data_IF_754542837170
#
_entry.id   IF_754542837170
#
_cell.length_a   1.000
_cell.length_b   1.000
_cell.length_c   1.000
_cell.angle_alpha   90.00
_cell.angle_beta   90.00
_cell.angle_gamma   90.00
#
_symmetry.space_group_name_H-M   'P 1'
#
loop_
_entity.id
_entity.type
_entity.pdbx_description
1 polymer ?
#
# COMPACT_ATOMS: atom_id res chain seq x y z
N UNK A 1 59.88 14.77 43.37
CA UNK A 1 60.66 14.53 44.71
C UNK A 1 61.91 15.46 44.84
N UNK A 2 62.04 16.44 46.54
CA UNK A 2 62.78 16.70 46.38
C UNK A 2 64.01 16.01 47.53
N UNK A 3 65.00 15.96 47.07
CA UNK A 3 66.37 15.17 48.24
C UNK A 3 67.01 16.23 48.29
N UNK A 4 67.42 15.87 50.00
CA UNK A 4 68.36 16.42 50.75
C UNK A 4 69.25 16.41 50.28
N UNK A 5 70.31 16.98 49.83
CA UNK A 5 71.80 16.74 49.88
C UNK A 5 72.72 16.35 50.70
N UNK A 6 73.15 15.29 50.97
CA UNK A 6 73.92 14.94 52.16
C UNK A 6 75.22 15.44 51.37
N UNK A 7 76.50 16.15 52.27
CA UNK A 7 77.93 15.97 52.24
C UNK A 7 78.51 15.94 53.31
N UNK A 8 79.72 15.49 52.94
CA UNK A 8 80.48 15.36 54.17
C UNK A 8 81.26 16.73 54.54
N UNK A 9 81.63 16.78 55.68
CA UNK A 9 82.45 17.78 55.97
C UNK A 9 83.32 17.32 57.21
N UNK A 10 84.48 18.58 56.95
CA UNK A 10 85.36 17.91 57.98
C UNK A 10 84.90 18.85 59.01
N UNK A 11 85.34 18.23 60.43
CA UNK A 11 85.21 18.97 61.78
C UNK A 11 86.00 20.67 62.01
N UNK A 12 87.25 20.28 61.28
CA UNK A 12 88.10 21.62 61.47
C UNK A 12 87.63 22.75 60.48
N UNK A 13 87.63 22.43 59.59
CA UNK A 13 87.02 23.78 58.13
C UNK A 13 86.03 23.52 57.69
N UNK A 14 85.10 22.67 57.96
CA UNK A 14 84.00 22.54 57.20
C UNK A 14 83.70 22.67 55.90
N UNK A 15 84.89 21.88 55.31
CA UNK A 15 85.03 21.54 53.78
C UNK A 15 84.69 20.57 53.45
N UNK A 16 83.94 20.34 52.10
CA UNK A 16 83.48 19.24 51.91
C UNK A 16 83.93 18.23 51.47
N UNK A 17 83.95 17.27 51.60
CA UNK A 17 85.17 16.04 51.34
C UNK A 17 84.02 14.61 50.45
N UNK A 18 85.40 13.72 50.15
CA UNK A 18 84.11 12.66 49.41
C UNK A 18 83.63 11.50 50.55
N UNK A 19 82.35 11.45 50.75
CA UNK A 19 81.60 10.58 51.42
C UNK A 19 82.19 9.49 52.03
N UNK A 20 83.38 8.86 51.56
CA UNK A 20 83.87 7.58 51.87
C UNK A 20 84.90 8.42 53.39
N UNK A 21 85.11 9.55 53.28
CA UNK A 21 85.59 9.77 54.46
C UNK A 21 84.83 9.74 55.90
N UNK A 22 83.64 9.82 55.91
CA UNK A 22 82.10 10.24 57.14
C UNK A 22 82.57 8.50 57.14
N UNK A 23 81.87 8.55 58.62
CA UNK A 23 81.92 7.34 59.31
C UNK A 23 80.14 6.73 58.86
N UNK A 24 80.14 5.55 58.40
CA UNK A 24 79.17 4.73 57.99
C UNK A 24 77.76 4.76 59.29
N UNK A 25 78.32 4.90 60.85
CA UNK A 25 77.48 5.28 61.74
C UNK A 25 76.86 6.21 61.84
N UNK A 26 77.73 7.53 61.39
CA UNK A 26 76.99 8.93 61.12
C UNK A 26 76.40 9.38 60.26
N UNK A 27 75.96 8.26 59.23
CA UNK A 27 75.32 8.63 57.86
C UNK A 27 73.60 8.68 58.02
N UNK A 28 73.04 10.47 58.13
CA UNK A 28 72.18 10.40 58.43
C UNK A 28 70.94 9.74 57.23
N UNK A 29 69.93 8.94 57.86
CA UNK A 29 69.10 8.64 56.73
C UNK A 29 68.87 9.44 55.51
N UNK A 30 68.37 9.05 54.22
CA UNK A 30 68.34 10.15 52.96
C UNK A 30 66.67 10.54 53.55
N UNK A 31 66.62 11.83 53.11
CA UNK A 31 65.46 12.54 53.79
C UNK A 31 65.24 13.04 52.37
N UNK A 32 63.58 12.03 51.80
CA UNK A 32 63.28 12.28 50.66
C UNK A 32 61.82 13.07 50.78
N UNK A 33 61.42 14.20 50.57
CA UNK A 33 60.15 14.72 50.51
C UNK A 33 59.30 14.86 49.31
N UNK A 34 58.29 14.58 48.82
CA UNK A 34 57.76 14.95 47.82
C UNK A 34 57.19 16.31 47.46
N UNK A 35 57.93 16.79 46.10
CA UNK A 35 57.13 18.14 46.05
C UNK A 35 56.12 18.79 44.81
N UNK A 36 56.07 20.02 44.95
CA UNK A 36 54.62 19.63 44.00
C UNK A 36 53.35 19.07 44.20
N UNK A 37 53.13 18.92 45.50
CA UNK A 37 52.22 18.24 46.56
C UNK A 37 50.65 18.78 46.28
N UNK A 38 50.66 19.94 45.75
CA UNK A 38 49.37 20.35 45.71
C UNK A 38 48.76 20.31 44.53
N UNK A 39 47.66 19.65 44.02
CA UNK A 39 46.79 19.10 43.32
C UNK A 39 46.99 20.30 42.11
N UNK A 40 46.83 19.83 40.57
CA UNK A 40 46.70 20.93 39.58
C UNK A 40 45.59 21.93 39.73
N UNK A 41 45.40 22.76 39.36
CA UNK A 41 44.03 23.26 38.55
C UNK A 41 43.45 22.68 38.27
N UNK A 42 41.79 22.46 38.13
CA UNK A 42 41.00 21.94 37.17
C UNK A 42 40.71 22.14 35.95
N UNK A 43 41.00 21.32 35.41
CA UNK A 43 40.65 21.56 33.85
C UNK A 43 39.32 20.53 32.74
N UNK A 44 39.38 21.28 31.85
CA UNK A 44 37.66 20.70 31.18
C UNK A 44 38.90 19.59 30.20
N UNK A 45 37.86 18.24 30.50
CA UNK A 45 37.87 16.93 29.70
C UNK A 45 37.11 16.78 28.87
N UNK A 46 37.58 16.76 27.94
CA UNK A 46 36.62 16.66 26.48
C UNK A 46 37.17 15.23 25.41
N UNK A 47 35.87 14.48 25.83
CA UNK A 47 35.81 13.68 25.09
C UNK A 47 35.40 13.25 23.85
N UNK A 48 35.53 12.33 22.75
CA UNK A 48 34.69 12.02 21.63
C UNK A 48 33.35 12.41 21.16
N UNK A 49 33.16 13.08 20.29
CA UNK A 49 31.89 12.78 19.92
C UNK A 49 31.42 11.51 19.11
N UNK A 50 30.06 11.12 19.83
CA UNK A 50 29.35 9.55 19.71
C UNK A 50 28.96 10.01 18.02
N UNK A 51 28.63 8.69 17.73
CA UNK A 51 27.82 8.57 16.06
C UNK A 51 26.78 9.75 16.38
N UNK A 52 26.56 10.07 15.27
CA UNK A 52 25.38 11.10 15.25
C UNK A 52 24.00 10.01 15.11
N UNK A 53 23.08 10.70 16.03
CA UNK A 53 21.55 9.92 16.00
C UNK A 53 21.02 9.22 14.82
N UNK A 54 21.03 10.52 13.52
CA UNK A 54 20.66 10.22 12.16
C UNK A 54 21.94 10.28 11.35
N UNK A 55 21.29 9.34 10.39
CA UNK A 55 22.18 9.80 8.86
C UNK A 55 21.74 10.60 7.92
N UNK A 56 20.93 11.09 8.47
CA UNK A 56 20.66 12.30 7.41
C UNK A 56 19.25 13.17 7.96
N UNK A 57 18.62 14.41 7.30
CA UNK A 57 17.71 14.95 7.98
C UNK A 57 17.87 15.03 9.61
N UNK A 58 18.90 15.85 9.54
CA UNK A 58 19.20 16.62 11.08
C UNK A 58 19.30 15.49 12.38
N UNK A 59 20.57 14.78 12.94
CA UNK A 59 20.58 14.33 13.83
C UNK A 59 21.39 15.16 15.00
N UNK A 60 21.59 14.90 16.13
CA UNK A 60 22.13 15.47 16.78
C UNK A 60 23.90 14.12 17.97
N UNK A 61 24.72 14.80 17.88
CA UNK A 61 25.81 13.94 18.75
C UNK A 61 26.12 15.04 19.68
N UNK A 62 26.51 13.77 20.82
CA UNK A 62 26.74 14.37 22.01
C UNK A 62 28.29 13.61 22.48
N UNK A 63 29.12 14.34 23.47
CA UNK A 63 30.43 14.01 23.55
C UNK A 63 30.73 14.20 25.00
N UNK A 64 31.28 13.17 25.91
CA UNK A 64 31.36 13.63 27.28
C UNK A 64 32.16 14.64 27.37
N UNK A 65 31.77 15.49 28.58
CA UNK A 65 32.47 16.99 29.11
C UNK A 65 32.58 16.84 30.55
N UNK A 66 33.69 16.81 30.97
CA UNK A 66 33.88 16.43 32.97
C UNK A 66 34.79 17.71 33.49
N UNK A 67 34.93 18.03 34.71
CA UNK A 67 35.68 18.82 35.11
C UNK A 67 36.54 17.77 35.97
N UNK A 68 37.88 17.85 35.35
CA UNK A 68 38.93 17.33 36.41
C UNK A 68 39.76 17.71 36.68
N UNK A 69 40.26 17.07 38.00
CA UNK A 69 41.38 17.44 38.64
C UNK A 69 42.58 16.53 38.76
N UNK A 70 44.19 16.49 38.63
CA UNK A 70 44.75 16.00 38.54
C UNK A 70 45.24 16.42 40.31
N UNK A 71 45.19 14.92 40.64
CA UNK A 71 45.57 15.09 41.96
C UNK A 71 47.20 14.44 42.42
N UNK A 72 47.66 13.53 41.60
CA UNK A 72 49.19 12.63 41.73
C UNK A 72 49.31 12.27 40.17
N UNK A 73 50.28 11.89 39.77
CA UNK A 73 50.83 11.15 39.07
C UNK A 73 49.92 10.39 37.95
N UNK A 74 49.03 9.54 38.78
CA UNK A 74 48.19 8.32 38.15
C UNK A 74 46.45 8.45 38.23
N UNK A 75 46.56 9.66 39.37
CA UNK A 75 44.95 9.62 40.11
C UNK A 75 44.79 11.09 39.62
N UNK A 76 42.69 11.25 39.11
CA UNK A 76 42.25 11.83 38.97
C UNK A 76 40.75 11.83 39.17
N UNK A 77 40.23 12.58 39.61
CA UNK A 77 39.01 13.28 40.19
C UNK A 77 37.81 14.61 39.27
N UNK A 78 36.86 13.51 39.36
CA UNK A 78 36.28 14.67 38.22
C UNK A 78 35.44 15.25 39.21
N UNK A 79 35.31 16.63 39.55
CA UNK A 79 34.57 17.67 40.08
C UNK A 79 33.07 18.33 39.05
N UNK A 80 32.40 18.92 39.84
CA UNK A 80 31.33 19.71 39.80
C UNK A 80 31.95 20.90 38.13
N UNK A 81 31.07 21.30 37.47
CA UNK A 81 31.36 22.10 36.14
C UNK A 81 31.84 23.19 36.83
N UNK A 82 31.03 24.00 38.40
CA UNK A 82 31.60 25.07 38.45
C UNK A 82 32.89 25.17 38.98
N UNK A 83 33.81 24.12 39.02
CA UNK A 83 35.16 24.59 39.77
C UNK A 83 35.91 24.80 38.68
N UNK A 84 35.85 24.32 36.80
CA UNK A 84 36.47 24.57 35.83
C UNK A 84 36.03 26.11 35.63
N UNK A 85 36.71 27.23 35.55
CA UNK A 85 36.74 28.13 34.94
C UNK A 85 36.36 28.92 33.78
N UNK A 86 36.43 28.03 33.07
CA UNK A 86 36.65 28.36 32.17
C UNK A 86 34.91 27.86 30.88
N UNK A 87 34.89 28.73 30.17
CA UNK A 87 33.63 28.06 29.40
C UNK A 87 33.00 26.74 28.73
N UNK A 88 32.20 26.21 29.97
CA UNK A 88 31.23 25.16 29.73
C UNK A 88 31.63 24.41 28.12
N UNK A 89 32.64 23.14 27.72
CA UNK A 89 32.27 22.90 26.03
C UNK A 89 30.85 22.44 26.30
N UNK A 90 30.51 22.59 24.31
CA UNK A 90 29.84 22.24 24.08
C UNK A 90 29.47 20.67 23.87
N UNK A 91 28.21 20.02 24.77
CA UNK A 91 27.63 18.56 25.12
C UNK A 91 27.20 18.13 23.83
N UNK A 92 26.33 18.76 23.19
CA UNK A 92 25.71 18.35 22.19
C UNK A 92 25.38 18.99 20.85
N UNK A 93 25.73 18.85 19.66
CA UNK A 93 25.76 19.73 18.92
C UNK A 93 24.87 18.73 17.45
N UNK A 94 24.22 19.49 16.50
CA UNK A 94 23.64 18.86 15.29
C UNK A 94 24.62 18.32 14.55
N UNK A 95 23.90 17.44 13.45
CA UNK A 95 25.18 16.33 12.66
C UNK A 95 24.12 15.98 12.09
N UNK A 96 24.74 15.84 10.33
CA UNK A 96 23.44 14.98 9.25
C UNK A 96 22.42 15.74 8.42
N UNK A 97 22.80 17.14 8.88
CA UNK A 97 21.64 17.80 8.45
C UNK A 97 21.20 18.01 6.73
N UNK A 98 22.01 17.29 5.87
CA UNK A 98 21.71 16.47 4.23
C UNK A 98 20.48 15.75 4.45
N UNK A 99 19.51 16.24 3.76
CA UNK A 99 18.06 15.47 3.64
C UNK A 99 18.36 14.11 3.18
N UNK A 100 17.90 13.13 4.05
CA UNK A 100 17.23 11.68 3.48
C UNK A 100 16.73 11.42 1.91
N UNK A 101 17.64 10.23 1.29
CA UNK A 101 17.00 9.77 -0.05
C UNK A 101 15.45 9.63 0.23
N UNK A 102 14.49 10.04 -0.77
CA UNK A 102 13.29 9.33 -0.84
C UNK A 102 13.21 7.97 -0.64
N UNK A 103 12.28 7.34 -0.35
CA UNK A 103 11.84 5.99 0.17
C UNK A 103 10.46 5.70 -0.75
N UNK A 104 10.11 4.42 -1.06
CA UNK A 104 9.07 4.10 -1.72
C UNK A 104 7.61 3.60 -0.51
N UNK A 105 6.97 4.42 -0.37
CA UNK A 105 5.21 4.33 0.15
C UNK A 105 4.33 3.37 -0.70
N UNK A 106 4.36 2.43 -0.36
CA UNK A 106 3.06 1.73 -0.60
C UNK A 106 1.96 2.25 -0.14
N UNK A 107 0.81 2.64 -0.98
CA UNK A 107 -0.64 2.90 -0.52
C UNK A 107 -1.39 1.88 0.07
N UNK A 108 -2.86 1.43 0.37
CA UNK A 108 -3.68 0.32 0.47
C UNK A 108 -3.79 -0.52 -1.06
N UNK A 109 -4.32 -1.43 -0.83
CA UNK A 109 -4.31 -2.36 -1.64
C UNK A 109 -5.96 -2.18 -2.38
N UNK A 110 -6.25 -1.99 -3.34
CA UNK A 110 -7.67 -2.19 -3.95
C UNK A 110 -8.29 -3.66 -3.15
N UNK A 111 -9.74 -3.69 -3.37
CA UNK A 111 -10.35 -4.78 -3.53
C UNK A 111 -10.09 -5.36 -4.23
N UNK A 112 -9.88 -6.92 -4.38
CA UNK A 112 -9.62 -8.02 -5.59
C UNK A 112 -10.64 -8.23 -5.91
N UNK A 113 -9.91 -8.06 -7.57
CA UNK A 113 -10.86 -8.26 -8.79
C UNK A 113 -10.55 -9.25 -9.49
N UNK A 114 -11.57 -10.15 -10.13
CA UNK A 114 -13.11 -10.40 -9.42
C UNK A 114 -13.22 -10.19 -8.07
N UNK A 115 -14.59 -9.88 -7.66
CA UNK A 115 -15.15 -10.04 -6.39
C UNK A 115 -15.37 -11.82 -5.88
N UNK A 116 -14.81 -12.61 -6.82
CA UNK A 116 -14.44 -14.10 -6.28
C UNK A 116 -13.88 -14.94 -6.88
N UNK A 117 -13.35 -16.26 -6.59
CA UNK A 117 -12.52 -16.53 -7.37
C UNK A 117 -11.21 -15.87 -7.19
N UNK A 118 -10.46 -16.83 -8.14
CA UNK A 118 -8.87 -16.27 -8.43
C UNK A 118 -8.94 -14.99 -8.78
N UNK A 119 -8.55 -14.13 -8.66
CA UNK A 119 -7.63 -12.76 -9.20
C UNK A 119 -6.74 -12.09 -9.12
N UNK A 120 -7.01 -10.49 -9.15
CA UNK A 120 -6.45 -9.20 -8.43
C UNK A 120 -6.46 -8.41 -7.52
N UNK A 121 -5.34 -7.96 -6.40
CA UNK A 121 -6.11 -6.27 -6.23
C UNK A 121 -4.42 -6.16 -6.94
N UNK A 122 -4.14 -4.67 -6.58
CA UNK A 122 -3.64 -3.94 -7.20
C UNK A 122 -3.31 -2.56 -6.06
N UNK A 123 -2.11 -1.83 -5.89
CA UNK A 123 -2.38 -0.58 -5.17
C UNK A 123 -0.96 0.65 -5.87
N UNK A 124 -1.09 1.43 -5.05
CA UNK A 124 -0.34 2.63 -5.90
C UNK A 124 1.14 2.44 -5.04
N UNK A 125 1.84 2.97 -5.18
CA UNK A 125 3.44 2.74 -4.68
C UNK A 125 3.62 4.09 -5.09
N UNK A 126 4.38 5.43 -4.42
CA UNK A 126 4.55 6.71 -4.19
C UNK A 126 5.87 6.73 -4.21
N UNK A 127 7.07 7.85 -4.40
CA UNK A 127 7.93 7.55 -3.93
C UNK A 127 7.67 9.34 -3.69
N UNK A 128 8.32 9.41 -1.63
CA UNK A 128 7.95 10.02 -0.95
C UNK A 128 9.47 10.52 -0.21
N UNK A 129 9.63 12.20 0.39
CA UNK A 129 10.40 12.46 0.83
C UNK A 129 10.10 11.51 2.47
N UNK A 130 11.48 11.32 3.33
CA UNK A 130 11.85 10.41 4.92
C UNK A 130 10.31 11.19 5.47
N UNK A 131 10.08 12.32 5.71
CA UNK A 131 8.99 12.98 6.58
C UNK A 131 7.96 13.07 5.68
N UNK A 132 7.79 11.90 4.57
CA UNK A 132 6.51 11.94 3.69
C UNK A 132 5.70 13.08 3.28
N UNK A 133 6.28 13.81 3.31
CA UNK A 133 5.57 15.49 3.16
C UNK A 133 5.37 15.66 1.87
N UNK A 134 6.68 15.88 1.11
CA UNK A 134 7.07 15.67 -0.18
C UNK A 134 6.42 14.22 -0.74
N UNK A 135 5.92 14.58 -2.46
CA UNK A 135 5.73 13.11 -3.51
C UNK A 135 6.67 13.51 -4.86
N UNK A 136 7.93 12.92 -4.95
CA UNK A 136 8.73 12.90 -5.88
C UNK A 136 8.37 11.82 -7.19
N UNK A 137 9.45 12.21 -8.35
CA UNK A 137 8.73 11.68 -9.31
C UNK A 137 9.61 9.99 -8.99
N UNK A 138 9.13 9.02 -9.92
CA UNK A 138 9.26 7.49 -9.36
C UNK A 138 11.57 7.50 -10.00
N UNK A 139 11.68 7.90 -10.31
CA UNK A 139 13.28 8.07 -10.69
C UNK A 139 14.06 8.13 -9.57
N UNK A 140 13.30 8.91 -8.74
CA UNK A 140 14.04 9.34 -7.62
C UNK A 140 14.34 8.38 -6.47
N UNK A 141 13.28 7.38 -6.59
CA UNK A 141 13.80 6.20 -5.81
C UNK A 141 14.12 4.87 -6.00
N UNK A 142 15.23 4.08 -5.73
CA UNK A 142 15.67 2.90 -5.97
C UNK A 142 14.60 1.94 -6.53
N UNK A 143 14.77 1.89 -8.22
CA UNK A 143 13.89 0.21 -8.52
C UNK A 143 13.51 -0.96 -7.68
N UNK A 144 14.92 -1.05 -7.13
CA UNK A 144 14.78 -2.63 -6.55
C UNK A 144 14.64 -2.96 -5.43
N UNK A 145 14.29 -1.53 -4.59
CA UNK A 145 13.41 -1.36 -3.17
C UNK A 145 11.83 -1.04 -3.55
N UNK A 146 11.85 -0.68 -4.92
CA UNK A 146 9.96 -0.90 -5.27
C UNK A 146 8.86 -1.86 -4.42
N UNK A 147 8.51 -1.97 -3.90
CA UNK A 147 6.95 -2.63 -3.10
C UNK A 147 6.18 -3.19 -4.61
N UNK A 148 5.70 -4.48 -4.84
CA UNK A 148 4.89 -5.00 -5.72
C UNK A 148 3.62 -3.95 -6.16
N UNK A 149 3.48 -3.81 -6.85
CA UNK A 149 1.96 -3.08 -7.01
C UNK A 149 0.52 -3.86 -7.35
N UNK A 150 0.98 -5.36 -7.73
CA UNK A 150 0.06 -6.25 -8.29
C UNK A 150 -0.22 -7.28 -7.47
N UNK A 151 -1.08 -8.10 -7.01
CA UNK A 151 -1.04 -9.51 -6.03
C UNK A 151 -2.06 -9.77 -6.12
N UNK A 152 -1.73 -11.35 -6.24
CA UNK A 152 -2.80 -12.12 -6.85
C UNK A 152 -3.79 -12.62 -5.22
N UNK A 153 -5.21 -12.79 -5.25
CA UNK A 153 -5.83 -12.88 -4.34
C UNK A 153 -6.83 -14.23 -4.79
N UNK A 154 -7.33 -14.78 -3.97
CA UNK A 154 -8.25 -16.00 -4.06
C UNK A 154 -9.39 -15.93 -3.18
N UNK A 155 -10.69 -15.26 -3.20
CA UNK A 155 -12.06 -15.34 -2.82
C UNK A 155 -12.82 -16.83 -3.09
N UNK A 156 -13.85 -16.75 -2.24
CA UNK A 156 -14.74 -17.64 -2.22
C UNK A 156 -15.29 -17.67 -3.69
N UNK A 157 -15.81 -19.37 -4.13
CA UNK A 157 -16.31 -19.77 -5.06
C UNK A 157 -17.14 -18.93 -5.81
N UNK A 158 -16.93 -18.66 -7.31
CA UNK A 158 -18.36 -17.84 -8.08
C UNK A 158 -19.32 -18.34 -7.74
N UNK A 159 -20.34 -17.38 -8.40
CA UNK A 159 -21.94 -18.04 -8.36
C UNK A 159 -21.55 -18.33 -10.01
N UNK A 160 -22.48 -19.71 -9.89
CA UNK A 160 -22.77 -20.77 -11.30
C UNK A 160 -23.42 -19.55 -12.29
N UNK A 161 -22.97 -20.14 -13.40
CA UNK A 161 -23.55 -18.86 -14.50
C UNK A 161 -24.89 -19.45 -14.52
N UNK A 162 -26.06 -18.53 -15.19
CA UNK A 162 -27.28 -18.72 -14.98
C UNK A 162 -28.11 -18.25 -16.50
N UNK A 163 -29.71 -18.97 -16.81
CA UNK A 163 -29.86 -18.59 -18.46
C UNK A 163 -30.59 -16.96 -17.32
N UNK A 164 -30.32 -16.58 -18.72
CA UNK A 164 -31.45 -15.32 -18.18
C UNK A 164 -32.08 -15.03 -20.07
N UNK A 165 -33.16 -14.43 -19.61
CA UNK A 165 -34.24 -14.08 -20.67
C UNK A 165 -34.45 -13.05 -20.89
N UNK A 166 -34.31 -11.92 -21.93
CA UNK A 166 -34.99 -10.69 -22.45
C UNK A 166 -36.24 -10.80 -22.50
N UNK A 167 -36.84 -9.85 -22.59
CA UNK A 167 -38.26 -9.63 -22.91
C UNK A 167 -39.00 -10.45 -23.98
N UNK A 168 -40.11 -10.72 -24.23
CA UNK A 168 -41.07 -11.36 -25.40
C UNK A 168 -41.01 -10.25 -26.26
N UNK A 169 -40.72 -10.44 -27.78
CA UNK A 169 -40.88 -9.56 -28.59
C UNK A 169 -42.44 -9.67 -28.95
N UNK A 170 -42.46 -8.90 -30.46
CA UNK A 170 -44.17 -8.75 -30.78
C UNK A 170 -44.55 -10.13 -31.38
N UNK A 171 -46.19 -10.44 -30.86
CA UNK A 171 -46.67 -11.47 -31.77
C UNK A 171 -46.52 -11.78 -33.26
N UNK A 172 -45.74 -12.98 -33.75
CA UNK A 172 -46.22 -12.74 -35.14
C UNK A 172 -47.31 -12.49 -35.93
N UNK A 173 -48.32 -12.99 -35.42
CA UNK A 173 -49.63 -12.56 -35.77
C UNK A 173 -50.36 -11.23 -35.06
N UNK A 174 -50.75 -10.74 -36.06
CA UNK A 174 -51.46 -9.41 -35.49
C UNK A 174 -52.92 -9.57 -35.40
N UNK A 175 -53.29 -10.44 -34.91
CA UNK A 175 -54.77 -11.06 -34.51
C UNK A 175 -54.96 -12.37 -34.70
N UNK A 176 -55.58 -13.20 -32.94
CA UNK A 176 -55.48 -15.22 -33.23
C UNK A 176 -54.46 -15.14 -32.64
N UNK A 177 -53.80 -16.61 -33.17
CA UNK A 177 -52.98 -17.54 -32.74
C UNK A 177 -51.78 -17.12 -32.92
N UNK A 178 -50.65 -16.58 -32.70
CA UNK A 178 -49.57 -16.88 -33.53
C UNK A 178 -48.24 -16.88 -32.32
N UNK A 179 -46.49 -16.81 -33.05
CA UNK A 179 -45.55 -17.71 -32.03
C UNK A 179 -44.28 -15.81 -31.63
N UNK A 180 -44.13 -16.12 -30.09
CA UNK A 180 -42.96 -14.79 -29.98
C UNK A 180 -41.89 -15.48 -29.73
N UNK A 181 -40.64 -14.78 -29.80
CA UNK A 181 -39.20 -14.82 -29.77
C UNK A 181 -38.47 -13.98 -28.68
N UNK A 182 -37.98 -14.34 -27.71
CA UNK A 182 -37.03 -14.05 -26.90
C UNK A 182 -35.76 -14.41 -26.96
N UNK A 183 -34.76 -13.33 -26.27
CA UNK A 183 -33.27 -14.00 -26.43
C UNK A 183 -33.34 -14.17 -24.85
N UNK A 184 -32.29 -15.64 -25.04
CA UNK A 184 -32.01 -16.35 -23.93
C UNK A 184 -30.49 -16.69 -24.36
N UNK A 185 -29.90 -16.31 -22.91
CA UNK A 185 -28.47 -15.83 -23.10
C UNK A 185 -27.91 -16.54 -21.21
N UNK A 186 -26.81 -17.66 -21.74
CA UNK A 186 -26.26 -18.01 -20.57
C UNK A 186 -25.18 -16.91 -19.93
N UNK A 187 -25.30 -16.60 -18.79
CA UNK A 187 -24.46 -15.63 -18.48
C UNK A 187 -23.84 -15.46 -17.13
N UNK A 188 -22.37 -15.58 -17.40
CA UNK A 188 -21.75 -15.73 -15.89
C UNK A 188 -22.00 -14.61 -14.93
N UNK A 189 -21.89 -14.58 -13.66
CA UNK A 189 -22.06 -13.53 -12.63
C UNK A 189 -21.44 -12.18 -12.74
N UNK A 190 -20.46 -11.68 -13.76
CA UNK A 190 -20.09 -10.71 -14.50
C UNK A 190 -20.97 -10.20 -15.27
N UNK A 191 -22.19 -10.78 -16.29
CA UNK A 191 -22.74 -10.34 -17.02
C UNK A 191 -22.09 -11.31 -18.33
N UNK A 192 -20.97 -11.46 -18.75
CA UNK A 192 -20.50 -12.27 -19.67
C UNK A 192 -20.72 -13.40 -20.23
N UNK A 193 -20.85 -13.72 -21.54
CA UNK A 193 -21.72 -15.08 -22.10
C UNK A 193 -20.50 -16.55 -21.32
N UNK A 194 -21.42 -17.47 -20.92
CA UNK A 194 -20.73 -18.28 -20.49
C UNK A 194 -21.69 -20.25 -21.57
N UNK A 195 -21.22 -21.12 -21.19
CA UNK A 195 -21.61 -22.23 -21.70
C UNK A 195 -21.84 -23.13 -20.66
N UNK A 196 -21.92 -23.29 -19.77
CA UNK A 196 -21.73 -23.64 -18.57
C UNK A 196 -22.90 -23.94 -17.80
N UNK A 197 -23.96 -23.16 -17.98
CA UNK A 197 -25.34 -23.06 -17.81
C UNK A 197 -26.32 -25.13 -18.07
N UNK A 198 -26.92 -25.21 -16.89
CA UNK A 198 -27.17 -26.83 -17.58
C UNK A 198 -28.62 -26.44 -18.60
N UNK A 199 -28.88 -27.20 -19.83
CA UNK A 199 -29.80 -27.07 -21.05
C UNK A 199 -30.58 -27.41 -20.53
N UNK A 200 -31.22 -28.10 -19.44
CA UNK A 200 -32.26 -28.87 -18.63
C UNK A 200 -32.78 -28.02 -18.35
N UNK A 201 -32.13 -26.45 -17.78
CA UNK A 201 -32.70 -25.39 -17.23
C UNK A 201 -33.24 -24.42 -18.01
N UNK A 202 -32.91 -24.39 -19.49
CA UNK A 202 -33.07 -23.43 -20.73
C UNK A 202 -33.73 -23.39 -21.06
N UNK A 203 -34.61 -22.22 -20.73
CA UNK A 203 -35.86 -21.35 -20.81
C UNK A 203 -36.23 -21.36 -22.57
N UNK A 204 -37.66 -21.85 -23.05
CA UNK A 204 -37.99 -21.64 -24.57
C UNK A 204 -37.75 -20.50 -24.93
N UNK A 205 -37.21 -20.40 -25.97
CA UNK A 205 -36.85 -18.98 -26.95
C UNK A 205 -37.98 -18.65 -27.55
N UNK A 206 -39.08 -19.25 -27.61
CA UNK A 206 -39.87 -19.27 -28.74
C UNK A 206 -41.68 -19.53 -28.01
N UNK A 207 -42.44 -19.11 -28.07
CA UNK A 207 -43.97 -19.91 -27.12
C UNK A 207 -45.33 -19.11 -27.98
N UNK A 208 -46.07 -19.42 -27.69
CA UNK A 208 -47.02 -19.16 -28.66
C UNK A 208 -47.98 -17.85 -27.63
N UNK A 209 -48.15 -17.00 -28.36
CA UNK A 209 -48.90 -15.88 -28.47
C UNK A 209 -50.66 -15.82 -28.97
N UNK A 210 -51.54 -14.58 -28.28
CA UNK A 210 -52.79 -14.89 -28.81
C UNK A 210 -52.79 -13.34 -28.75
N UNK A 211 -53.02 -12.71 -30.10
CA UNK A 211 -53.03 -11.25 -30.15
C UNK A 211 -54.98 -11.17 -30.23
N UNK A 212 -55.40 -10.02 -29.50
CA UNK A 212 -57.06 -10.40 -29.40
C UNK A 212 -57.50 -9.51 -30.59
N UNK A 213 -58.05 -10.06 -31.39
CA UNK A 213 -59.02 -9.50 -32.64
C UNK A 213 -59.70 -8.42 -32.12
N UNK A 214 -59.35 -6.84 -32.37
CA UNK A 214 -60.62 -6.31 -32.45
C UNK A 214 -61.45 -6.78 -33.44
N UNK A 215 -63.10 -7.42 -32.86
CA UNK A 215 -64.27 -7.64 -33.87
C UNK A 215 -65.10 -6.06 -33.94
N UNK A 216 -64.54 -5.39 -34.75
CA UNK A 216 -65.05 -3.82 -35.02
C UNK A 216 -65.13 -3.79 -35.99
N UNK A 217 -66.26 -4.55 -37.01
CA UNK A 217 -66.45 -4.16 -38.42
C UNK A 217 -65.90 -2.87 -38.71
N UNK A 218 -64.79 -3.17 -39.34
CA UNK A 218 -65.10 -1.64 -39.96
C UNK A 218 -66.41 -1.14 -40.84
N UNK A 219 -66.99 -0.32 -40.12
CA UNK A 219 -68.32 0.07 -40.49
C UNK A 219 -67.93 1.15 -41.86
N UNK A 220 -67.53 0.88 -43.05
CA UNK A 220 -67.33 0.88 -44.41
C UNK A 220 -68.10 0.07 -45.06
N UNK A 221 -69.59 0.09 -45.42
CA UNK A 221 -70.06 -0.67 -46.06
C UNK A 221 -70.41 -0.96 -47.39
N UNK A 222 -69.11 -1.13 -47.82
CA UNK A 222 -68.26 -0.85 -49.74
C UNK A 222 -66.79 -1.11 -49.29
N UNK A 223 -66.59 -2.73 -49.82
CA UNK A 223 -67.72 -3.83 -50.20
C UNK A 223 -66.69 -4.59 -50.03
N UNK A 224 -67.28 -5.96 -49.50
CA UNK A 224 -67.15 -7.14 -49.32
C UNK A 224 -66.62 -7.65 -50.33
N UNK A 225 -65.37 -7.94 -50.86
CA UNK A 225 -64.47 -8.90 -52.04
C UNK A 225 -62.81 -9.48 -50.96
N UNK A 226 -63.34 -10.81 -52.09
CA UNK A 226 -62.52 -11.75 -51.81
C UNK A 226 -61.39 -11.68 -52.41
N UNK A 227 -59.98 -11.49 -51.71
CA UNK A 227 -58.69 -11.48 -51.74
C UNK A 227 -58.14 -12.14 -52.56
N UNK A 228 -58.59 -13.77 -52.72
CA UNK A 228 -57.96 -14.48 -53.94
C UNK A 228 -58.93 -15.13 -54.36
N UNK A 229 -59.78 -14.70 -55.65
CA UNK A 229 -61.12 -15.33 -55.97
C UNK A 229 -61.04 -16.40 -56.76
N UNK A 230 -59.54 -16.61 -57.46
CA UNK A 230 -59.13 -17.78 -58.50
C UNK A 230 -58.98 -19.16 -57.92
N UNK A 231 -57.81 -18.98 -56.60
CA UNK A 231 -57.74 -20.30 -56.21
C UNK A 231 -57.86 -20.96 -54.55
N UNK A 232 -58.20 -19.80 -54.08
CA UNK A 232 -57.59 -19.87 -52.41
C UNK A 232 -59.28 -20.04 -51.75
N UNK A 233 -59.78 -18.77 -52.32
CA UNK A 233 -61.60 -18.59 -51.58
C UNK A 233 -62.03 -19.95 -52.35
N UNK A 234 -62.13 -20.32 -53.39
CA UNK A 234 -63.04 -22.06 -53.66
C UNK A 234 -62.85 -22.94 -52.85
N UNK A 235 -61.06 -22.79 -52.37
CA UNK A 235 -60.56 -24.13 -51.47
C UNK A 235 -61.21 -23.79 -50.16
N UNK A 236 -61.00 -22.83 -49.61
CA UNK A 236 -61.73 -22.28 -48.34
C UNK A 236 -63.46 -23.07 -48.14
N UNK A 237 -63.55 -22.48 -49.16
CA UNK A 237 -65.31 -23.68 -49.26
C UNK A 237 -65.59 -24.76 -49.69
N UNK A 238 -64.40 -25.57 -50.34
CA UNK A 238 -64.66 -26.80 -50.57
C UNK A 238 -64.29 -27.18 -49.51
N UNK A 239 -63.26 -27.07 -48.31
CA UNK A 239 -62.73 -27.31 -47.06
C UNK A 239 -63.48 -27.64 -45.90
N UNK A 240 -64.53 -26.18 -46.00
CA UNK A 240 -65.60 -26.08 -44.98
C UNK A 240 -65.05 -24.60 -43.88
N UNK A 241 -63.68 -23.97 -44.65
CA UNK A 241 -63.43 -23.48 -43.40
C UNK A 241 -63.45 -22.18 -43.34
N UNK A 242 -65.28 -21.85 -44.32
CA UNK A 242 -66.01 -20.59 -44.20
C UNK A 242 -66.62 -20.40 -42.85
N UNK A 243 -66.43 -21.27 -41.43
CA UNK A 243 -66.97 -20.88 -40.28
C UNK A 243 -66.23 -20.70 -39.08
N UNK A 244 -64.26 -20.23 -39.52
CA UNK A 244 -63.69 -19.50 -38.94
C UNK A 244 -63.59 -18.30 -39.74
N UNK A 245 -63.36 -17.38 -38.71
CA UNK A 245 -63.68 -15.49 -38.81
C UNK A 245 -62.37 -15.11 -39.40
N UNK A 246 -61.09 -15.76 -39.74
CA UNK A 246 -59.89 -15.30 -40.33
C UNK A 246 -60.15 -15.78 -42.26
N UNK A 247 -61.22 -17.17 -42.35
CA UNK A 247 -61.08 -17.40 -43.89
C UNK A 247 -62.73 -16.60 -44.22
N UNK A 248 -63.26 -15.85 -43.29
CA UNK A 248 -64.73 -15.43 -43.82
C UNK A 248 -63.91 -13.86 -44.00
N UNK A 249 -63.07 -13.39 -43.40
CA UNK A 249 -62.59 -11.99 -43.83
C UNK A 249 -62.27 -12.04 -44.85
N UNK A 250 -61.22 -13.05 -44.75
CA UNK A 250 -60.62 -13.09 -46.89
C UNK A 250 -61.49 -13.62 -47.98
N UNK A 251 -62.27 -14.24 -47.61
CA UNK A 251 -63.30 -14.69 -48.61
C UNK A 251 -64.63 -14.84 -48.47
N UNK A 252 -65.10 -13.35 -47.98
CA UNK A 252 -66.21 -12.70 -47.64
C UNK A 252 -67.08 -13.03 -48.18
N UNK A 253 -67.17 -12.54 -49.73
CA UNK A 253 -68.09 -13.05 -50.64
C UNK A 253 -68.24 -14.71 -51.18
N UNK A 254 -66.96 -16.00 -51.00
CA UNK A 254 -67.47 -16.92 -51.29
C UNK A 254 -67.65 -18.01 -49.90
N UNK A 255 -67.81 -17.01 -48.95
CA UNK A 255 -68.70 -17.45 -47.64
C UNK A 255 -69.78 -17.20 -47.10
N UNK A 256 -70.54 -16.20 -48.14
CA UNK A 256 -71.87 -15.72 -47.96
C UNK A 256 -72.66 -16.39 -48.43
N UNK A 257 -73.61 -17.15 -47.22
CA UNK A 257 -74.41 -18.03 -47.12
C UNK A 257 -73.84 -19.67 -46.44
N UNK A 258 -72.55 -19.65 -46.10
CA UNK A 258 -72.45 -21.04 -45.77
C UNK A 258 -71.57 -20.83 -44.40
#
# INVERSE_FOLDING_TARGET
>A
MQKQEIVCKRLDDSSVVQNNYCDPDSKLPENQRACNTEPCPPEWFIGDWSECSKTCDGGTRSRTVLCIRKIGPSEEETLESTHCLTHHPVEKESCNNQSCPPQWVPLDWSECTPKCGPGFKHRIVLCKSSDLSRTFPVVHCQEENKPPVRMRCSLGRCPPPRWVTGDWGQCSAQCGLGQQMRTVQCLSYTGQGSNDCPDTLRPPSMQQCESKCDSTPVSNAEECKDVNKVAYCPLVLKFKFCSRAYFRQMCCKTCQGH
#
